data_IF_111797292718
#
_entry.id   IF_111797292718
#
_cell.length_a   1.000
_cell.length_b   1.000
_cell.length_c   1.000
_cell.angle_alpha   90.00
_cell.angle_beta   90.00
_cell.angle_gamma   90.00
#
_symmetry.space_group_name_H-M   'P 1'
#
loop_
_entity.id
_entity.type
_entity.pdbx_description
1 polymer ?
#
# COMPACT_ATOMS: atom_id res chain seq x y z
N UNK A 1 -9.61 20.03 -24.84
CA UNK A 1 -10.55 19.73 -23.13
C UNK A 1 -11.56 20.72 -23.50
N UNK A 2 -12.05 21.43 -24.17
CA UNK A 2 -13.12 22.35 -24.49
C UNK A 2 -14.24 21.53 -25.10
N UNK A 3 -14.05 20.61 -26.03
CA UNK A 3 -14.80 19.92 -26.42
C UNK A 3 -15.69 19.11 -25.62
N UNK A 4 -14.59 18.33 -25.02
CA UNK A 4 -14.96 17.45 -23.75
C UNK A 4 -15.86 18.03 -22.50
N UNK A 5 -15.22 19.69 -22.36
CA UNK A 5 -16.14 19.92 -21.48
C UNK A 5 -17.63 20.30 -21.79
N UNK A 6 -17.57 20.77 -23.21
CA UNK A 6 -18.73 21.16 -23.99
C UNK A 6 -19.81 19.50 -23.99
N UNK A 7 -18.88 18.66 -23.86
CA UNK A 7 -20.21 17.84 -24.32
C UNK A 7 -20.57 17.09 -22.91
N UNK A 8 -19.40 17.21 -21.97
CA UNK A 8 -20.18 16.74 -20.25
C UNK A 8 -21.33 17.86 -19.77
N UNK A 9 -20.76 19.30 -20.14
CA UNK A 9 -21.76 20.39 -19.77
C UNK A 9 -23.30 19.84 -20.14
N UNK A 10 -23.78 19.07 -21.24
CA UNK A 10 -25.08 18.79 -21.69
C UNK A 10 -25.75 17.47 -21.01
N UNK A 11 -24.74 16.97 -19.96
CA UNK A 11 -25.39 15.90 -19.26
C UNK A 11 -25.83 15.86 -17.95
N UNK A 12 -26.56 15.61 -17.62
CA UNK A 12 -27.16 15.67 -15.92
C UNK A 12 -25.81 14.43 -14.88
N UNK A 13 -25.43 14.99 -14.31
CA UNK A 13 -25.45 14.27 -12.85
C UNK A 13 -25.74 14.37 -11.93
N UNK A 14 -25.69 12.98 -11.13
CA UNK A 14 -25.93 12.70 -9.64
C UNK A 14 -25.16 12.98 -8.41
N UNK A 15 -23.91 12.55 -9.26
CA UNK A 15 -22.31 13.10 -8.53
C UNK A 15 -21.53 12.80 -8.81
N UNK A 16 -20.36 13.10 -8.76
CA UNK A 16 -18.55 13.27 -9.53
C UNK A 16 -18.05 12.36 -8.53
N UNK A 17 -17.34 11.01 -9.10
CA UNK A 17 -16.18 10.31 -8.06
C UNK A 17 -14.87 10.45 -9.04
N UNK A 18 -13.45 10.54 -8.31
CA UNK A 18 -12.31 10.32 -8.79
C UNK A 18 -11.62 10.44 -8.01
N UNK A 19 -10.35 10.17 -8.26
CA UNK A 19 -9.20 10.38 -7.45
C UNK A 19 -8.26 11.55 -7.16
N UNK A 20 -8.46 11.73 -6.10
CA UNK A 20 -7.81 13.45 -5.82
C UNK A 20 -6.38 13.48 -5.98
N UNK A 21 -5.43 12.24 -5.53
CA UNK A 21 -4.05 12.58 -5.23
C UNK A 21 -3.45 12.33 -7.26
N UNK A 22 -2.82 13.21 -7.35
CA UNK A 22 -2.34 13.57 -8.91
C UNK A 22 -3.34 14.35 -9.49
N UNK A 23 -4.82 14.30 -9.39
CA UNK A 23 -5.61 14.30 -10.41
C UNK A 23 -6.57 15.23 -9.88
N UNK A 24 -6.19 16.11 -8.99
CA UNK A 24 -7.37 17.10 -8.90
C UNK A 24 -8.26 18.33 -9.70
N UNK A 25 -7.79 17.84 -10.49
CA UNK A 25 -8.51 18.21 -12.14
C UNK A 25 -9.94 17.86 -12.38
N UNK A 26 -10.01 16.62 -12.13
CA UNK A 26 -11.42 16.20 -12.54
C UNK A 26 -12.31 16.54 -11.33
N UNK A 27 -12.11 17.19 -10.18
CA UNK A 27 -12.98 18.45 -8.70
C UNK A 27 -13.51 19.49 -8.94
N UNK A 28 -12.59 19.95 -9.90
CA UNK A 28 -12.43 21.71 -10.42
C UNK A 28 -14.00 21.33 -11.79
N UNK A 29 -13.46 20.17 -12.47
CA UNK A 29 -14.45 19.71 -13.69
C UNK A 29 -15.86 19.93 -12.95
N UNK A 30 -16.14 18.67 -11.82
CA UNK A 30 -17.23 18.93 -11.40
C UNK A 30 -17.40 19.64 -10.67
N UNK A 31 -16.96 20.72 -10.00
CA UNK A 31 -17.38 22.49 -9.72
C UNK A 31 -17.75 23.13 -10.54
N UNK A 32 -17.37 23.05 -12.05
CA UNK A 32 -17.28 23.60 -13.39
C UNK A 32 -18.90 23.35 -13.70
N UNK A 33 -19.21 22.49 -13.39
CA UNK A 33 -20.18 21.45 -13.62
C UNK A 33 -21.48 21.70 -12.92
N UNK A 34 -21.18 22.44 -12.21
CA UNK A 34 -22.42 22.30 -10.45
C UNK A 34 -22.55 21.09 -9.99
N UNK A 35 -21.52 19.77 -9.98
CA UNK A 35 -21.72 18.85 -9.30
C UNK A 35 -21.31 18.77 -7.71
N UNK A 36 -22.16 19.05 -6.89
CA UNK A 36 -22.11 19.14 -5.33
C UNK A 36 -21.93 17.89 -4.19
N UNK A 37 -21.99 16.74 -5.26
CA UNK A 37 -22.15 15.35 -4.51
C UNK A 37 -20.81 14.98 -5.37
N UNK A 38 -19.35 14.93 -4.67
CA UNK A 38 -18.20 14.36 -5.05
C UNK A 38 -17.46 13.54 -3.99
N UNK A 39 -16.90 12.56 -4.67
CA UNK A 39 -16.59 11.66 -3.66
C UNK A 39 -14.88 11.16 -4.48
N UNK A 40 -13.86 11.18 -3.11
CA UNK A 40 -12.67 11.17 -3.81
C UNK A 40 -12.57 9.15 -3.09
N UNK A 41 -11.68 8.65 -4.52
CA UNK A 41 -11.67 7.43 -4.28
C UNK A 41 -10.10 7.18 -3.72
N UNK A 42 -9.62 6.82 -3.09
CA UNK A 42 -8.15 6.58 -3.37
C UNK A 42 -7.82 5.03 -3.39
N UNK A 43 -6.82 4.59 -4.99
CA UNK A 43 -6.28 3.60 -5.01
C UNK A 43 -5.43 3.13 -4.24
N UNK A 44 -4.50 4.22 -3.34
CA UNK A 44 -3.38 3.51 -2.45
C UNK A 44 -4.49 4.14 -0.93
N UNK A 45 -3.01 4.42 -0.32
CA UNK A 45 -3.51 4.66 0.92
C UNK A 45 -4.09 6.31 1.36
N UNK A 46 -4.66 6.71 2.14
CA UNK A 46 -4.87 8.33 2.50
C UNK A 46 -3.16 9.14 2.73
N UNK A 47 -3.20 10.16 1.97
CA UNK A 47 -2.30 10.69 1.64
C UNK A 47 -1.71 11.39 3.41
N UNK A 48 -0.47 11.18 3.80
CA UNK A 48 -0.69 12.29 5.10
C UNK A 48 -0.74 13.46 4.59
N UNK A 49 -0.40 13.80 3.71
CA UNK A 49 -0.28 15.53 3.43
C UNK A 49 -1.71 16.15 3.47
N UNK A 50 -2.63 15.28 3.09
CA UNK A 50 -4.07 15.74 2.41
C UNK A 50 -4.83 15.97 3.86
N UNK A 51 -3.97 15.43 5.05
CA UNK A 51 -4.70 15.82 6.36
C UNK A 51 -4.24 16.94 6.57
N UNK A 52 -3.87 18.20 6.09
CA UNK A 52 -3.86 19.38 6.53
C UNK A 52 -5.07 20.03 6.05
N UNK A 53 -5.51 19.83 4.55
CA UNK A 53 -7.18 20.18 4.06
C UNK A 53 -8.24 19.96 5.06
N UNK A 54 -8.02 19.11 5.83
CA UNK A 54 -8.98 18.50 6.76
C UNK A 54 -8.56 19.51 8.27
N UNK A 55 -7.61 20.54 8.04
CA UNK A 55 -7.47 21.14 9.17
C UNK A 55 -6.16 19.97 10.41
N UNK A 56 -5.86 19.00 10.22
CA UNK A 56 -5.51 18.76 10.51
C UNK A 56 -3.34 18.70 10.55
N UNK A 57 -3.09 19.14 11.61
CA UNK A 57 -1.51 19.21 11.23
C UNK A 57 -0.70 18.47 11.63
N UNK A 58 -0.33 18.17 9.78
CA UNK A 58 0.73 16.99 9.51
C UNK A 58 1.99 16.67 10.85
N UNK A 59 2.28 18.07 11.08
CA UNK A 59 3.65 18.25 11.93
C UNK A 59 3.39 17.36 13.26
N UNK A 60 2.09 16.97 13.85
CA UNK A 60 1.61 17.08 15.24
C UNK A 60 1.14 14.85 14.78
N UNK A 61 1.64 14.62 13.85
CA UNK A 61 1.53 13.34 13.83
C UNK A 61 2.83 12.34 13.17
N UNK A 62 2.71 11.28 14.01
CA UNK A 62 3.76 10.66 13.63
C UNK A 62 3.77 9.46 13.31
N UNK A 63 3.74 9.50 11.64
CA UNK A 63 3.48 8.35 11.06
C UNK A 63 4.33 8.68 9.32
N UNK A 64 4.84 7.24 9.05
CA UNK A 64 6.09 7.89 7.85
C UNK A 64 5.71 8.55 6.81
N UNK A 65 6.69 9.18 6.00
CA UNK A 65 6.81 10.00 4.89
C UNK A 65 6.39 8.47 4.11
N UNK A 66 5.33 8.88 3.07
CA UNK A 66 4.71 7.69 1.93
C UNK A 66 6.34 7.26 1.19
N UNK A 67 7.12 7.77 0.51
CA UNK A 67 8.10 7.79 -0.51
C UNK A 67 9.60 6.94 0.48
N UNK A 68 9.93 7.58 1.89
CA UNK A 68 11.21 7.51 2.04
C UNK A 68 11.25 7.04 3.48
N UNK A 69 10.42 6.20 4.15
CA UNK A 69 10.43 5.47 5.43
C UNK A 69 11.37 4.39 5.43
N UNK A 70 12.41 4.30 6.33
CA UNK A 70 13.11 3.47 6.32
C UNK A 70 13.19 2.20 7.53
N UNK A 71 13.33 0.95 7.82
CA UNK A 71 13.59 0.00 8.28
C UNK A 71 13.66 0.51 9.68
N UNK A 72 13.25 0.02 10.80
CA UNK A 72 13.04 0.45 12.35
C UNK A 72 12.16 2.06 12.39
N UNK A 73 11.97 3.14 11.84
CA UNK A 73 11.59 4.17 12.23
C UNK A 73 10.63 3.86 12.96
N UNK A 74 9.36 3.04 12.97
CA UNK A 74 8.63 3.24 14.34
C UNK A 74 8.19 1.90 14.87
N UNK A 75 9.85 1.16 15.23
CA UNK A 75 10.08 0.44 16.18
C UNK A 75 10.86 0.74 17.11
N UNK A 76 11.08 0.06 18.21
CA UNK A 76 11.83 -0.38 19.83
C UNK A 76 11.92 -1.44 19.82
N UNK A 77 13.05 -1.69 20.43
CA UNK A 77 13.68 -3.28 21.26
C UNK A 77 12.60 -4.35 21.04
N UNK A 78 11.09 -3.90 21.74
CA UNK A 78 9.92 -4.85 21.89
C UNK A 78 8.93 -5.17 20.85
N UNK A 79 9.19 -3.87 19.86
CA UNK A 79 8.38 -3.78 18.38
C UNK A 79 7.36 -3.29 18.74
N UNK A 80 7.76 -2.23 19.57
CA UNK A 80 6.42 -1.06 19.90
C UNK A 80 7.32 -0.15 19.23
N UNK A 81 6.28 1.27 19.43
CA UNK A 81 7.02 2.34 18.70
C UNK A 81 7.85 3.21 19.88
N UNK A 82 9.29 2.95 19.63
CA UNK A 82 9.82 4.35 20.71
C UNK A 82 10.37 5.66 20.12
N UNK A 83 9.68 6.55 20.52
CA UNK A 83 9.51 7.88 20.64
C UNK A 83 10.74 8.20 21.32
N UNK A 84 11.35 7.84 21.63
CA UNK A 84 12.43 8.52 23.05
C UNK A 84 13.85 7.94 22.29
N UNK A 85 14.07 6.88 21.11
CA UNK A 85 14.63 6.61 20.33
C UNK A 85 15.38 8.12 19.76
N UNK A 86 16.92 8.13 19.43
CA UNK A 86 17.15 9.12 18.23
C UNK A 86 16.64 9.15 17.54
N UNK A 87 17.00 7.47 16.83
CA UNK A 87 16.85 7.14 15.60
C UNK A 87 15.02 7.68 14.89
N UNK A 88 14.24 7.45 15.49
CA UNK A 88 12.82 7.93 15.81
C UNK A 88 12.87 9.51 15.59
N UNK A 89 13.11 9.89 16.36
CA UNK A 89 13.74 11.53 15.90
C UNK A 89 13.79 11.81 15.30
N UNK A 90 15.38 11.82 14.87
CA UNK A 90 15.43 11.96 13.62
C UNK A 90 15.04 12.42 11.68
N UNK A 91 14.26 10.55 12.17
CA UNK A 91 13.73 10.15 10.76
C UNK A 91 11.76 10.82 10.95
N UNK A 92 11.62 11.17 12.03
CA UNK A 92 10.31 11.74 12.95
C UNK A 92 10.31 13.48 11.82
N UNK A 93 11.55 13.87 12.43
CA UNK A 93 11.86 14.92 11.69
C UNK A 93 12.13 15.66 10.45
N UNK A 94 12.18 14.43 9.68
CA UNK A 94 12.87 14.08 8.25
C UNK A 94 11.07 13.83 7.29
N UNK A 95 10.39 12.92 8.17
CA UNK A 95 9.26 12.70 7.48
C UNK A 95 8.05 14.40 7.52
N UNK A 96 8.63 14.97 8.61
CA UNK A 96 7.48 15.79 8.75
C UNK A 96 7.81 16.82 7.63
N UNK A 97 9.52 16.95 7.19
CA UNK A 97 9.91 18.12 6.42
C UNK A 97 9.16 17.48 5.31
N UNK A 98 9.65 16.12 4.52
CA UNK A 98 9.13 15.99 3.84
C UNK A 98 7.77 16.47 3.48
N UNK A 99 6.24 15.70 4.59
CA UNK A 99 4.92 15.82 4.36
C UNK A 99 4.76 17.37 4.13
N UNK A 100 5.57 18.27 4.73
CA UNK A 100 5.22 19.41 4.89
C UNK A 100 5.52 20.20 3.50
N UNK A 101 6.49 19.44 2.59
CA UNK A 101 6.96 20.04 0.97
C UNK A 101 6.29 19.97 -0.04
N UNK A 102 5.68 18.31 0.49
CA UNK A 102 5.01 17.48 -0.81
C UNK A 102 3.41 18.64 -0.42
N UNK A 103 2.93 18.65 0.31
CA UNK A 103 1.64 19.55 1.00
C UNK A 103 1.66 21.09 -0.27
N UNK A 104 3.01 21.55 0.37
CA UNK A 104 3.18 23.04 -0.38
C UNK A 104 3.32 23.04 -2.08
N UNK A 105 3.92 21.53 -2.22
CA UNK A 105 4.42 21.17 -3.59
C UNK A 105 2.84 21.39 -4.33
N UNK A 106 1.96 20.44 -3.95
CA UNK A 106 0.77 20.40 -4.48
C UNK A 106 -0.37 21.23 -4.43
N UNK A 107 -0.27 22.20 -3.61
CA UNK A 107 -0.86 23.51 -3.63
C UNK A 107 -0.17 24.38 -4.28
N UNK A 108 0.63 24.34 -4.90
CA UNK A 108 1.72 25.46 -5.80
C UNK A 108 0.86 24.68 -7.50
N UNK A 109 1.22 24.01 -7.71
CA UNK A 109 1.11 22.76 -9.03
C UNK A 109 -0.39 22.75 -9.73
N UNK A 110 -1.38 22.98 -8.36
CA UNK A 110 -2.71 22.44 -9.33
C UNK A 110 -3.57 24.28 -9.15
N UNK A 111 -2.58 25.15 -8.61
CA UNK A 111 -3.36 26.51 -9.36
C UNK A 111 -2.92 26.65 -10.78
N UNK A 112 -1.82 26.34 -10.76
CA UNK A 112 -1.31 26.53 -12.42
C UNK A 112 -2.29 25.44 -13.75
N UNK A 113 -2.33 24.22 -13.23
CA UNK A 113 -3.28 23.79 -14.65
C UNK A 113 -4.51 24.25 -14.38
N UNK A 114 -5.31 24.40 -13.73
CA UNK A 114 -6.38 24.94 -13.48
C UNK A 114 -6.66 26.64 -14.14
N UNK A 115 -5.91 27.14 -13.36
CA UNK A 115 -5.77 28.86 -14.65
C UNK A 115 -5.72 28.29 -15.80
N UNK A 116 -4.93 27.49 -16.03
CA UNK A 116 -4.70 27.48 -18.25
C UNK A 116 -6.29 26.69 -18.46
N UNK A 117 -6.75 25.67 -17.47
CA UNK A 117 -8.07 25.13 -17.85
C UNK A 117 -8.89 25.94 -18.14
N UNK A 118 -9.15 27.58 -17.38
CA UNK A 118 -9.84 28.45 -17.38
C UNK A 118 -9.94 29.07 -18.42
N UNK A 119 -8.85 29.40 -18.04
CA UNK A 119 -8.03 30.83 -19.20
C UNK A 119 -8.46 30.44 -20.62
N UNK A 120 -8.35 29.18 -21.04
CA UNK A 120 -8.35 28.70 -22.10
C UNK A 120 -10.03 29.06 -23.22
N UNK A 121 -10.64 29.81 -22.76
CA UNK A 121 -12.08 30.47 -22.85
C UNK A 121 -13.30 30.44 -23.15
N UNK A 122 -14.36 29.39 -22.94
CA UNK A 122 -15.80 29.23 -22.73
C UNK A 122 -15.83 29.02 -21.13
N UNK A 123 -14.71 28.55 -20.47
CA UNK A 123 -15.04 28.30 -19.15
C UNK A 123 -15.20 29.70 -18.05
N UNK A 124 -15.24 30.70 -18.44
CA UNK A 124 -15.32 32.01 -17.05
C UNK A 124 -16.14 32.01 -17.17
N UNK A 125 -16.95 31.82 -17.75
CA UNK A 125 -18.31 33.05 -17.40
C UNK A 125 -19.31 31.47 -16.57
N UNK A 126 -18.25 30.43 -15.95
CA UNK A 126 -18.72 29.66 -15.01
C UNK A 126 -19.04 30.35 -13.80
N UNK A 127 -17.67 30.22 -13.07
CA UNK A 127 -16.94 30.40 -11.35
C UNK A 127 -15.69 30.88 -11.70
N UNK A 128 -15.46 31.67 -10.63
CA UNK A 128 -13.88 31.71 -10.39
C UNK A 128 -13.80 30.03 -9.39
N UNK A 129 -12.70 29.27 -10.45
CA UNK A 129 -12.20 28.09 -9.52
C UNK A 129 -11.87 28.24 -8.34
N UNK A 130 -12.57 27.40 -7.37
CA UNK A 130 -11.87 26.83 -5.80
C UNK A 130 -10.18 26.44 -5.95
N UNK A 131 -10.04 26.80 -4.88
CA UNK A 131 -8.63 26.37 -4.33
C UNK A 131 -8.62 25.03 -4.58
N UNK A 132 -7.32 24.32 -4.38
CA UNK A 132 -7.32 22.63 -4.10
C UNK A 132 -7.83 22.43 -2.94
N UNK A 133 -7.17 23.07 -1.64
CA UNK A 133 -8.05 22.52 -0.23
C UNK A 133 -9.48 23.46 -0.06
N UNK A 134 -10.16 24.14 -1.04
CA UNK A 134 -10.77 23.89 -1.01
C UNK A 134 -12.13 23.24 -1.46
N UNK A 135 -11.55 22.38 -2.78
CA UNK A 135 -12.11 21.43 -3.57
C UNK A 135 -12.27 19.82 -2.60
N UNK A 136 -11.11 20.00 -1.78
CA UNK A 136 -10.84 18.97 -1.33
C UNK A 136 -11.82 18.75 0.17
N UNK A 137 -12.29 19.79 0.47
CA UNK A 137 -13.23 20.13 1.28
C UNK A 137 -14.55 19.59 1.45
N UNK A 138 -14.65 19.97 0.00
CA UNK A 138 -16.36 20.08 -0.91
C UNK A 138 -16.43 18.44 -0.48
N UNK A 139 -15.09 17.36 -0.75
CA UNK A 139 -15.44 16.13 -0.64
C UNK A 139 -16.57 15.31 0.15
N UNK A 140 -17.37 14.41 0.18
CA UNK A 140 -18.18 14.10 0.80
C UNK A 140 -17.29 13.18 1.95
N UNK A 141 -17.23 12.01 0.90
CA UNK A 141 -16.24 11.22 1.26
C UNK A 141 -15.23 10.61 0.70
N UNK A 142 -13.67 10.86 1.40
CA UNK A 142 -12.41 10.10 0.87
C UNK A 142 -12.61 8.65 1.39
N UNK A 143 -12.73 8.00 0.10
CA UNK A 143 -12.83 6.25 0.20
C UNK A 143 -11.42 5.72 -0.31
N UNK A 144 -10.62 5.23 0.91
CA UNK A 144 -9.12 4.33 0.79
C UNK A 144 -8.83 3.37 0.37
N UNK A 145 -8.58 2.71 -0.45
CA UNK A 145 -8.27 1.17 -0.47
C UNK A 145 -7.20 0.51 0.28
N UNK A 146 -7.38 0.81 1.79
CA UNK A 146 -6.32 0.51 2.54
C UNK A 146 -7.30 -0.18 3.17
N UNK A 147 -7.14 -1.76 3.88
CA UNK A 147 -7.92 -1.93 4.90
C UNK A 147 -8.16 -1.42 6.38
N UNK A 148 -9.20 -1.54 6.98
CA UNK A 148 -9.45 -0.47 8.47
C UNK A 148 -8.59 -0.98 9.27
N UNK A 149 -8.03 -1.98 9.28
CA UNK A 149 -7.26 -2.54 10.34
C UNK A 149 -5.65 -2.43 10.24
N UNK A 150 -5.45 -2.16 8.91
CA UNK A 150 -3.86 -2.16 8.47
C UNK A 150 -3.64 -0.48 8.18
N UNK A 151 -3.38 0.17 8.96
CA UNK A 151 -2.81 1.76 9.56
C UNK A 151 -2.51 1.90 10.86
N UNK A 152 -1.90 2.94 10.93
CA UNK A 152 -1.17 3.54 11.66
C UNK A 152 -1.90 3.88 12.78
N UNK A 153 -1.34 3.44 14.00
CA UNK A 153 -1.92 3.86 15.59
C UNK A 153 -2.28 5.59 15.35
N UNK A 154 -1.53 6.06 15.30
CA UNK A 154 -0.99 7.35 15.11
C UNK A 154 -1.94 8.18 14.01
N UNK A 155 -2.65 7.01 13.19
CA UNK A 155 -2.95 8.21 11.96
C UNK A 155 -4.64 8.50 12.18
N UNK A 156 -4.79 9.56 12.12
CA UNK A 156 -5.81 10.41 12.87
C UNK A 156 -7.37 10.05 12.06
N UNK A 157 -8.69 9.32 13.10
CA UNK A 157 -9.69 8.90 12.52
C UNK A 157 -10.49 10.30 11.91
N UNK A 158 -11.02 10.25 10.88
CA UNK A 158 -11.97 11.51 10.57
C UNK A 158 -13.46 10.80 9.91
N UNK A 159 -14.53 11.24 10.20
CA UNK A 159 -15.67 10.00 9.68
C UNK A 159 -15.87 10.47 8.49
N UNK A 160 -15.31 11.03 7.34
CA UNK A 160 -14.99 11.60 6.04
C UNK A 160 -14.35 10.45 5.53
N UNK A 161 -13.36 9.74 6.28
CA UNK A 161 -12.26 9.21 5.32
C UNK A 161 -12.64 7.64 5.76
N UNK A 162 -13.53 6.92 4.63
CA UNK A 162 -13.95 5.29 4.83
C UNK A 162 -12.68 4.07 3.95
N UNK A 163 -12.30 3.74 4.92
CA UNK A 163 -11.14 2.36 4.37
C UNK A 163 -12.35 1.51 4.34
N UNK A 164 -11.79 1.44 2.73
CA UNK A 164 -12.45 0.26 2.07
C UNK A 164 -11.92 -0.93 1.25
N UNK A 165 -10.72 -1.20 1.10
CA UNK A 165 -9.52 -1.72 1.06
C UNK A 165 -9.51 -3.34 1.53
N UNK A 166 -9.94 -4.42 0.12
CA UNK A 166 -10.21 -5.52 0.48
C UNK A 166 -11.33 -5.88 -0.22
N UNK A 167 -12.41 -5.08 -0.91
CA UNK A 167 -13.23 -5.39 -1.93
C UNK A 167 -13.10 -6.33 -3.03
N UNK A 168 -11.43 -6.31 -3.57
CA UNK A 168 -11.54 -7.23 -4.42
C UNK A 168 -11.33 -8.77 -3.93
N UNK A 169 -10.79 -8.91 -2.47
CA UNK A 169 -10.21 -10.02 -1.98
C UNK A 169 -11.58 -10.83 -1.51
N UNK A 170 -12.72 -10.01 -0.82
CA UNK A 170 -13.82 -10.28 -0.65
C UNK A 170 -14.81 -10.98 -1.70
N UNK A 171 -14.63 -10.07 -2.77
CA UNK A 171 -15.29 -10.48 -4.14
C UNK A 171 -14.99 -11.92 -4.59
N UNK A 172 -13.85 -12.01 -4.82
CA UNK A 172 -13.05 -13.32 -5.24
C UNK A 172 -13.41 -14.30 -4.19
N UNK A 173 -13.10 -13.85 -2.93
CA UNK A 173 -13.27 -15.45 -1.57
C UNK A 173 -12.45 -15.73 -1.40
N UNK A 174 -11.41 -16.79 -1.97
CA UNK A 174 -10.57 -17.43 -1.57
C UNK A 174 -9.51 -17.10 -0.54
N UNK A 175 -9.31 -15.95 0.05
CA UNK A 175 -8.45 -15.78 1.05
C UNK A 175 -9.48 -15.38 2.23
N UNK A 176 -10.54 -15.19 2.28
CA UNK A 176 -11.58 -14.94 3.17
C UNK A 176 -12.35 -16.23 3.86
N UNK A 177 -11.81 -17.19 2.95
CA UNK A 177 -12.84 -18.87 3.29
C UNK A 177 -11.32 -19.42 4.17
N UNK A 178 -11.78 -20.38 4.72
CA UNK A 178 -10.45 -21.80 5.75
C UNK A 178 -9.68 -21.53 4.38
N UNK A 179 -8.00 -21.83 5.30
CA UNK A 179 -7.34 -22.25 4.22
C UNK A 179 -7.26 -23.81 3.98
N UNK A 180 -6.74 -23.61 2.31
CA UNK A 180 -7.26 -24.90 1.99
C UNK A 180 -5.66 -25.96 2.59
N UNK A 181 -6.14 -27.07 3.18
CA UNK A 181 -4.98 -27.99 3.58
C UNK A 181 -4.23 -28.13 2.61
N UNK A 182 -2.91 -28.58 2.82
CA UNK A 182 -2.21 -29.16 1.73
C UNK A 182 -2.32 -30.77 1.61
N UNK A 183 -1.64 -31.25 0.62
CA UNK A 183 -1.96 -32.40 0.58
C UNK A 183 -0.83 -33.21 0.67
N UNK A 184 -0.68 -34.63 0.96
CA UNK A 184 0.84 -35.10 1.67
C UNK A 184 1.77 -35.32 0.74
N UNK A 185 1.45 -35.25 -0.95
CA UNK A 185 2.43 -35.01 -1.43
C UNK A 185 2.62 -33.46 -1.86
N UNK A 186 2.34 -32.64 -1.11
CA UNK A 186 2.73 -30.68 -1.34
C UNK A 186 3.94 -30.64 -0.01
N UNK A 187 5.10 -29.77 -0.28
CA UNK A 187 5.94 -29.20 0.97
C UNK A 187 4.93 -28.86 2.05
N UNK A 188 5.25 -28.72 3.13
CA UNK A 188 5.45 -28.37 4.09
C UNK A 188 5.52 -27.12 4.72
N UNK A 189 5.87 -26.71 3.69
CA UNK A 189 6.76 -25.07 3.64
C UNK A 189 6.87 -24.60 2.21
N UNK A 190 5.72 -23.38 2.06
CA UNK A 190 6.24 -22.94 1.11
C UNK A 190 6.33 -21.52 1.18
N UNK A 191 7.14 -20.63 0.43
CA UNK A 191 7.87 -19.33 0.45
C UNK A 191 7.18 -18.64 -1.10
N UNK A 192 6.43 -17.38 -0.86
CA UNK A 192 6.27 -16.95 -2.03
C UNK A 192 6.84 -15.84 -2.43
N UNK A 193 7.65 -15.55 -3.43
CA UNK A 193 8.87 -14.33 -3.52
C UNK A 193 7.68 -13.58 -5.34
N UNK A 194 7.57 -12.55 -4.94
CA UNK A 194 6.73 -11.81 -6.15
C UNK A 194 6.81 -10.52 -5.69
N UNK A 195 7.35 -9.56 -6.62
CA UNK A 195 7.43 -7.89 -6.55
C UNK A 195 6.40 -7.14 -7.45
N UNK A 196 5.51 -7.83 -7.53
CA UNK A 196 4.03 -7.09 -8.40
C UNK A 196 4.48 -7.28 -9.78
N UNK A 197 3.24 -6.63 -10.44
CA UNK A 197 3.24 -6.47 -11.91
C UNK A 197 4.02 -5.85 -12.69
N UNK A 198 3.85 -4.67 -12.14
CA UNK A 198 4.70 -2.98 -12.84
C UNK A 198 5.97 -3.32 -12.58
N UNK A 199 6.55 -3.45 -11.70
CA UNK A 199 8.11 -3.49 -11.61
C UNK A 199 8.52 -5.03 -11.16
N UNK A 200 8.88 -6.21 -11.85
CA UNK A 200 8.42 -7.87 -11.44
C UNK A 200 10.09 -7.52 -10.52
N UNK A 201 10.97 -6.82 -11.11
CA UNK A 201 12.84 -6.83 -10.47
C UNK A 201 12.77 -6.22 -8.94
N UNK A 202 11.97 -5.52 -8.95
CA UNK A 202 12.00 -4.94 -7.83
C UNK A 202 12.71 -3.59 -7.76
N UNK A 203 14.27 -3.60 -7.89
CA UNK A 203 14.90 -2.95 -8.46
C UNK A 203 16.50 -3.22 -7.99
N UNK A 204 16.17 -4.80 -7.83
CA UNK A 204 17.50 -5.83 -7.92
C UNK A 204 18.19 -5.64 -8.58
N UNK A 205 19.55 -5.98 -8.57
CA UNK A 205 20.65 -6.45 -9.61
C UNK A 205 20.78 -7.91 -9.30
N UNK A 206 21.68 -8.41 -10.44
CA UNK A 206 21.90 -9.81 -9.68
C UNK A 206 23.00 -10.02 -8.86
N UNK A 207 23.12 -9.46 -8.26
CA UNK A 207 24.17 -9.93 -6.93
C UNK A 207 23.62 -10.13 -5.64
N UNK A 208 22.44 -8.89 -5.44
CA UNK A 208 21.39 -8.93 -4.67
C UNK A 208 20.63 -10.32 -4.83
N UNK A 209 19.70 -10.50 -5.97
CA UNK A 209 18.93 -12.27 -6.47
C UNK A 209 19.85 -13.44 -6.09
N UNK A 210 21.41 -13.30 -6.19
CA UNK A 210 22.46 -14.42 -5.59
C UNK A 210 22.10 -14.68 -4.87
N UNK A 211 22.70 -13.52 -3.55
CA UNK A 211 22.54 -13.74 -2.21
C UNK A 211 21.25 -13.90 -1.82
N UNK A 212 19.75 -13.98 -2.45
CA UNK A 212 18.92 -13.86 -1.75
C UNK A 212 18.49 -15.75 -2.14
N UNK A 213 19.23 -16.13 -3.39
CA UNK A 213 18.91 -18.00 -3.81
C UNK A 213 20.01 -18.47 -3.15
N UNK A 214 21.14 -17.94 -2.38
CA UNK A 214 22.05 -18.61 -1.43
C UNK A 214 21.40 -18.51 -0.01
N UNK A 215 20.31 -17.98 0.31
CA UNK A 215 19.83 -18.21 1.69
C UNK A 215 18.70 -19.20 1.29
N UNK A 216 17.79 -18.78 0.67
CA UNK A 216 16.87 -20.46 -0.09
C UNK A 216 17.42 -21.76 0.07
N UNK A 217 18.28 -21.78 -0.78
CA UNK A 217 19.23 -23.07 -0.32
C UNK A 217 20.05 -23.75 0.93
N UNK A 218 20.16 -22.55 2.29
CA UNK A 218 20.31 -22.83 4.09
C UNK A 218 18.67 -23.14 4.40
N UNK A 219 17.54 -23.29 3.63
CA UNK A 219 16.12 -23.44 4.11
C UNK A 219 15.78 -24.35 3.16
N UNK A 220 16.37 -25.53 2.70
CA UNK A 220 15.76 -27.08 1.67
C UNK A 220 14.44 -27.47 2.26
N UNK A 221 13.89 -27.61 3.21
CA UNK A 221 12.82 -28.20 3.87
C UNK A 221 11.95 -26.72 3.35
N UNK A 222 11.99 -26.20 2.34
CA UNK A 222 11.06 -25.09 1.72
C UNK A 222 10.82 -25.23 0.74
N UNK A 223 9.84 -24.90 -0.18
CA UNK A 223 9.87 -24.71 -1.68
C UNK A 223 9.50 -23.32 -1.95
N UNK A 224 10.30 -22.57 -2.82
CA UNK A 224 10.43 -21.29 -2.92
C UNK A 224 9.89 -21.08 -4.25
N UNK A 225 8.28 -20.44 -4.39
CA UNK A 225 7.60 -20.20 -5.65
C UNK A 225 8.31 -18.61 -5.92
N UNK A 226 8.83 -18.10 -6.94
CA UNK A 226 9.80 -17.46 -7.18
C UNK A 226 9.59 -16.95 -8.50
N UNK A 227 9.07 -15.29 -8.53
CA UNK A 227 8.79 -14.88 -9.95
C UNK A 227 9.71 -13.79 -10.08
N UNK A 228 10.47 -13.95 -11.36
CA UNK A 228 11.57 -13.25 -11.56
C UNK A 228 11.25 -13.19 -13.37
N UNK A 229 11.55 -12.25 -14.09
CA UNK A 229 11.72 -12.24 -15.17
C UNK A 229 13.47 -11.60 -15.97
N UNK A 230 14.35 -11.07 -14.98
CA UNK A 230 15.49 -11.00 -14.87
C UNK A 230 16.44 -11.33 -14.31
N UNK A 231 17.89 -11.54 -14.47
CA UNK A 231 19.02 -11.81 -13.12
C UNK A 231 18.37 -13.18 -12.16
N UNK A 232 17.81 -13.94 -13.18
CA UNK A 232 17.59 -15.65 -12.60
C UNK A 232 19.28 -15.82 -12.20
N UNK A 233 20.10 -16.26 -11.12
CA UNK A 233 21.33 -17.33 -11.41
C UNK A 233 21.42 -18.12 -12.21
N UNK A 234 22.49 -18.49 -12.82
CA UNK A 234 22.74 -19.60 -13.70
C UNK A 234 22.76 -21.11 -13.28
N UNK A 235 23.00 -20.81 -11.57
CA UNK A 235 23.30 -22.19 -10.71
C UNK A 235 22.21 -22.03 -9.82
N UNK A 236 21.03 -22.94 -9.35
CA UNK A 236 20.60 -23.23 -8.25
C UNK A 236 19.94 -24.18 -7.93
N UNK A 237 19.34 -24.68 -6.77
CA UNK A 237 18.81 -25.94 -6.66
C UNK A 237 17.41 -26.06 -6.92
N UNK A 238 17.02 -26.54 -8.35
CA UNK A 238 15.22 -26.60 -8.86
C UNK A 238 14.44 -27.18 -7.78
N UNK A 239 14.91 -28.36 -7.70
CA UNK A 239 14.36 -28.96 -6.48
C UNK A 239 13.54 -27.86 -5.51
N UNK A 240 14.04 -27.09 -5.00
CA UNK A 240 13.51 -26.07 -3.97
C UNK A 240 13.29 -24.48 -4.35
N UNK A 241 13.49 -24.21 -5.36
CA UNK A 241 13.32 -22.86 -5.91
C UNK A 241 13.21 -23.09 -7.19
N UNK A 242 11.67 -22.87 -7.34
CA UNK A 242 10.70 -22.55 -8.73
C UNK A 242 10.85 -21.44 -9.26
N UNK A 243 11.54 -21.27 -10.60
CA UNK A 243 11.60 -20.04 -11.05
C UNK A 243 10.34 -19.50 -12.33
N UNK A 244 9.79 -18.50 -12.25
CA UNK A 244 8.77 -18.67 -13.46
C UNK A 244 9.02 -16.82 -13.80
N UNK A 245 8.88 -16.20 -14.85
CA UNK A 245 8.26 -14.73 -15.27
C UNK A 245 7.22 -14.79 -15.53
N UNK A 246 6.31 -15.79 -15.66
CA UNK A 246 4.78 -15.69 -15.70
C UNK A 246 3.88 -15.04 -14.22
N UNK A 247 3.10 -14.59 -14.89
CA UNK A 247 2.25 -14.34 -13.51
C UNK A 247 1.43 -15.26 -12.00
N UNK A 248 2.14 -15.35 -11.43
CA UNK A 248 1.91 -16.74 -10.19
C UNK A 248 0.65 -16.60 -9.94
N UNK A 249 -0.19 -17.71 -9.26
CA UNK A 249 -1.62 -17.66 -8.89
C UNK A 249 -1.41 -17.02 -7.43
N UNK A 250 -1.13 -15.69 -7.32
CA UNK A 250 -0.66 -15.48 -5.80
C UNK A 250 -2.05 -15.85 -4.84
N UNK A 251 -3.28 -15.51 -4.75
CA UNK A 251 -4.25 -16.04 -3.67
C UNK A 251 -4.53 -16.98 -3.61
N UNK A 252 -4.07 -18.04 -4.91
CA UNK A 252 -4.61 -19.56 -4.51
C UNK A 252 -3.42 -20.15 -3.81
N UNK A 253 -1.98 -19.67 -4.01
CA UNK A 253 -0.82 -19.97 -3.09
C UNK A 253 -0.81 -19.44 -1.87
N UNK A 254 -1.21 -18.46 -1.10
CA UNK A 254 -1.62 -17.43 -0.11
C UNK A 254 -2.26 -18.36 0.56
N UNK A 255 -3.96 -18.86 -0.04
CA UNK A 255 -4.16 -19.24 0.80
C UNK A 255 -4.80 -20.68 1.35
N UNK A 256 -3.19 -21.12 0.84
CA UNK A 256 -2.65 -22.86 1.48
C UNK A 256 -2.23 -22.79 2.71
N UNK A 257 -2.28 -23.64 3.64
CA UNK A 257 -1.90 -24.06 5.01
C UNK A 257 -0.13 -23.90 4.81
N UNK A 258 -0.13 -24.67 4.12
CA UNK A 258 1.67 -24.49 4.01
C UNK A 258 2.36 -23.46 3.41
N UNK A 259 2.00 -22.29 3.20
CA UNK A 259 2.69 -20.95 2.78
C UNK A 259 2.76 -20.20 4.19
N UNK A 260 4.08 -19.84 4.34
CA UNK A 260 4.51 -19.91 5.80
C UNK A 260 4.88 -18.02 5.58
N UNK A 261 5.43 -18.24 4.21
CA UNK A 261 5.84 -16.14 4.22
C UNK A 261 5.98 -16.03 2.65
N UNK A 262 5.26 -14.46 2.65
CA UNK A 262 5.25 -13.97 1.54
C UNK A 262 6.29 -12.61 1.43
N UNK A 263 7.43 -12.61 0.87
CA UNK A 263 8.69 -11.88 0.09
C UNK A 263 8.15 -11.22 -0.96
N UNK A 264 7.96 -10.12 -0.77
CA UNK A 264 7.49 -8.99 -1.70
C UNK A 264 7.85 -7.28 -1.44
N UNK A 265 7.15 -6.65 -2.80
CA UNK A 265 7.31 -5.24 -2.88
C UNK A 265 6.45 -4.38 -1.68
N UNK A 266 5.70 -5.29 -1.15
CA UNK A 266 5.25 -4.86 -0.23
C UNK A 266 3.99 -3.33 -0.63
N UNK A 267 3.47 -3.79 -1.54
CA UNK A 267 2.16 -3.12 -2.47
C UNK A 267 1.21 -3.01 -1.89
N UNK A 268 0.22 -2.35 -1.61
CA UNK A 268 -0.55 -2.03 -0.91
C UNK A 268 -1.73 -3.70 -1.41
N UNK A 269 -1.96 -3.58 -2.31
CA UNK A 269 -2.55 -4.75 -2.88
C UNK A 269 -2.28 -6.39 -2.44
N UNK A 270 -0.59 -6.25 -2.45
CA UNK A 270 -0.31 -7.36 -2.06
C UNK A 270 -0.32 -7.45 -0.55
N UNK A 271 0.15 -6.21 0.37
CA UNK A 271 0.02 -6.27 1.62
C UNK A 271 -1.60 -7.08 1.94
N UNK A 272 -2.29 -6.30 1.04
CA UNK A 272 -4.24 -6.54 1.30
C UNK A 272 -4.22 -8.04 1.35
N UNK A 273 -4.24 -8.91 0.12
CA UNK A 273 -3.98 -10.51 0.25
C UNK A 273 -2.94 -10.92 1.34
N UNK A 274 -1.99 -10.81 1.87
CA UNK A 274 -1.24 -11.41 2.64
C UNK A 274 -1.96 -11.05 4.30
N UNK A 275 -2.52 -10.36 4.64
CA UNK A 275 -3.30 -9.84 5.57
C UNK A 275 -4.53 -10.46 5.48
N UNK A 276 -5.60 -10.74 4.71
CA UNK A 276 -6.72 -11.99 4.43
C UNK A 276 -6.39 -12.93 4.46
N UNK A 277 -4.68 -13.55 3.48
CA UNK A 277 -4.42 -14.96 4.05
C UNK A 277 -3.81 -15.17 5.34
N UNK A 278 -3.47 -14.32 6.45
CA UNK A 278 -2.59 -14.46 7.55
C UNK A 278 -1.34 -15.31 6.96
N UNK A 279 -0.76 -14.19 6.17
CA UNK A 279 0.69 -14.65 5.46
C UNK A 279 1.37 -13.68 5.89
N UNK A 280 2.83 -13.67 7.44
CA UNK A 280 3.49 -12.62 7.49
C UNK A 280 4.20 -12.33 6.26
N UNK A 281 4.79 -11.44 6.00
CA UNK A 281 5.74 -10.67 5.31
C UNK A 281 7.27 -10.49 5.49
N UNK A 282 8.17 -10.38 4.32
CA UNK A 282 9.42 -10.09 4.44
C UNK A 282 9.18 -8.76 3.28
N UNK A 283 9.31 -7.25 3.02
CA UNK A 283 9.03 -6.36 3.22
C UNK A 283 10.56 -5.74 2.07
N UNK A 284 10.14 -5.63 1.08
CA UNK A 284 11.33 -4.86 0.55
C UNK A 284 10.70 -4.09 -1.17
N UNK A 285 10.92 -2.65 -0.56
CA UNK A 285 10.01 -1.65 -1.60
C UNK A 285 11.07 -1.25 -2.07
N UNK A 286 10.34 -0.92 -3.32
CA UNK A 286 11.45 -0.16 -4.64
C UNK A 286 10.76 1.22 -5.09
N UNK A 287 9.50 1.24 -4.65
CA UNK A 287 9.35 2.71 -5.13
C UNK A 287 7.76 3.15 -4.07
N UNK A 288 7.67 4.07 -4.20
CA UNK A 288 6.17 4.75 -3.79
C UNK A 288 5.59 4.73 -2.38
N UNK A 289 4.44 4.60 -2.30
CA UNK A 289 3.52 4.07 -0.76
C UNK A 289 3.95 2.38 -0.52
N UNK A 290 4.71 1.94 -1.35
CA UNK A 290 5.79 0.73 -0.63
C UNK A 290 6.68 1.07 0.66
N UNK A 291 7.37 2.45 0.80
CA UNK A 291 7.80 2.31 1.57
C UNK A 291 7.23 2.64 3.18
N UNK A 292 6.42 3.73 3.01
CA UNK A 292 5.13 3.41 3.76
C UNK A 292 4.77 2.16 4.49
N UNK A 293 3.88 1.57 3.66
CA UNK A 293 3.67 -0.12 3.92
C UNK A 293 4.18 -0.82 4.78
N UNK A 294 6.05 -0.80 4.02
CA UNK A 294 6.62 -1.32 4.80
C UNK A 294 6.90 -0.97 6.60
N UNK A 295 7.05 0.08 6.33
CA UNK A 295 7.23 0.66 7.81
C UNK A 295 5.44 -0.03 8.53
N UNK A 296 4.26 0.66 8.20
CA UNK A 296 3.67 -0.62 8.59
C UNK A 296 3.13 -1.97 9.13
N UNK A 297 3.65 -2.76 7.82
CA UNK A 297 4.05 -3.73 8.17
C UNK A 297 4.95 -3.80 9.39
N UNK A 298 5.79 -3.44 9.97
CA UNK A 298 6.95 -3.49 11.07
C UNK A 298 6.18 -3.27 12.37
N UNK A 299 5.58 -1.82 12.30
CA UNK A 299 4.16 -1.21 13.37
C UNK A 299 3.50 -2.26 13.82
N UNK A 300 3.09 -2.98 12.62
CA UNK A 300 1.81 -4.41 12.83
C UNK A 300 2.63 -5.49 13.90
N UNK A 301 3.68 -5.45 13.75
CA UNK A 301 4.33 -6.66 13.93
C UNK A 301 3.71 -8.02 12.96
N UNK A 302 4.08 -7.62 11.35
CA UNK A 302 3.76 -8.60 10.91
C UNK A 302 4.37 -9.25 9.74
N UNK A 303 5.26 -8.42 10.13
CA UNK A 303 6.54 -8.64 9.07
C UNK A 303 7.91 -8.24 9.10
N UNK A 304 9.31 -8.26 8.47
CA UNK A 304 10.20 -7.72 8.63
C UNK A 304 10.27 -6.36 7.15
N UNK A 305 10.91 -5.45 7.34
CA UNK A 305 11.09 -4.43 6.52
C UNK A 305 12.47 -4.45 6.02
N UNK A 306 13.07 -4.69 4.68
CA UNK A 306 14.19 -5.08 4.47
C UNK A 306 14.75 -3.84 3.37
N UNK A 307 15.35 -3.08 3.43
CA UNK A 307 15.64 -1.41 2.64
C UNK A 307 17.39 -2.01 1.33
N UNK A 308 16.67 -1.77 0.18
CA UNK A 308 17.89 -1.66 -0.54
C UNK A 308 18.96 -0.52 -0.42
N UNK A 309 19.77 -0.58 0.08
CA UNK A 309 20.63 -0.17 0.24
C UNK A 309 21.87 0.16 -1.27
N UNK A 310 21.20 1.21 -1.87
CA UNK A 310 21.51 1.88 -3.01
C UNK A 310 22.88 2.83 -2.78
N UNK A 311 24.48 2.53 -3.09
CA UNK A 311 25.79 3.07 -2.85
C UNK A 311 25.41 4.69 -3.41
N UNK A 312 26.55 5.34 -3.12
CA UNK A 312 26.60 7.15 -3.98
C UNK A 312 26.88 6.30 -5.47
N UNK A 313 27.15 5.32 -6.00
CA UNK A 313 27.65 4.66 -7.34
C UNK A 313 26.04 4.21 -8.00
N UNK A 314 24.99 4.27 -7.31
CA UNK A 314 23.93 3.87 -7.91
C UNK A 314 23.93 1.93 -8.11
N UNK A 315 25.01 1.72 -6.99
CA UNK A 315 24.73 -0.30 -7.01
C UNK A 315 24.09 -0.34 -5.56
N UNK A 316 23.79 -1.60 -5.67
CA UNK A 316 23.13 -1.86 -4.08
C UNK A 316 24.34 -2.93 -3.44
N UNK A 317 24.27 -2.47 -2.67
CA UNK A 317 25.39 -2.79 -1.24
C UNK A 317 24.52 -4.27 -0.89
N UNK A 318 25.04 -5.53 -1.98
CA UNK A 318 24.54 -6.95 -1.78
C UNK A 318 25.22 -7.34 -0.63
N UNK A 319 26.35 -7.31 0.00
CA UNK A 319 26.26 -7.73 1.03
C UNK A 319 25.99 -7.81 2.23
N UNK A 320 25.19 -6.12 2.40
CA UNK A 320 24.83 -5.47 3.34
C UNK A 320 23.10 -6.06 3.21
N UNK A 321 22.40 -6.15 2.00
CA UNK A 321 21.41 -6.79 1.69
C UNK A 321 21.20 -7.97 1.93
N UNK A 322 22.08 -8.81 1.51
CA UNK A 322 22.16 -10.17 2.20
C UNK A 322 22.17 -10.49 3.47
N UNK A 323 23.24 -9.91 4.08
CA UNK A 323 22.95 -10.46 5.99
C UNK A 323 21.97 -9.92 6.29
N UNK A 324 21.16 -8.35 5.68
CA UNK A 324 20.22 -8.51 6.39
C UNK A 324 18.65 -9.38 6.01
N UNK A 325 18.59 -9.70 4.87
CA UNK A 325 17.70 -10.69 4.03
C UNK A 325 18.13 -12.28 5.03
N UNK A 326 19.27 -12.58 5.38
CA UNK A 326 19.51 -13.56 6.04
C UNK A 326 19.00 -13.65 7.57
N UNK A 327 18.77 -12.64 8.06
CA UNK A 327 18.49 -12.56 9.59
C UNK A 327 16.94 -12.57 9.30
N UNK A 328 16.31 -11.90 8.58
CA UNK A 328 14.92 -11.59 8.51
C UNK A 328 14.70 -13.31 7.89
N UNK A 329 15.04 -14.01 7.33
CA UNK A 329 14.70 -15.35 6.56
C UNK A 329 14.33 -16.02 8.03
N UNK A 330 15.35 -16.11 8.77
CA UNK A 330 15.82 -17.19 9.94
C UNK A 330 14.86 -17.08 10.72
N UNK A 331 14.60 -15.38 11.09
CA UNK A 331 13.49 -15.04 11.81
C UNK A 331 12.04 -15.19 11.96
N UNK A 332 11.39 -15.45 10.00
CA UNK A 332 10.27 -15.89 9.99
C UNK A 332 10.27 -17.13 9.94
N UNK A 333 11.51 -17.76 10.19
CA UNK A 333 11.28 -19.82 9.90
C UNK A 333 11.32 -20.20 11.10
N UNK A 334 11.26 -19.70 12.05
CA UNK A 334 11.09 -20.30 13.28
C UNK A 334 10.14 -20.35 13.86
N UNK A 335 9.79 -21.75 14.71
CA UNK A 335 8.34 -22.46 14.61
C UNK A 335 7.51 -21.85 15.70
N UNK A 336 8.00 -20.80 16.33
CA UNK A 336 7.23 -20.19 17.43
C UNK A 336 7.40 -18.66 16.72
N UNK A 337 7.07 -18.06 15.17
CA UNK A 337 7.14 -16.97 14.70
C UNK A 337 6.11 -16.13 15.38
N UNK A 338 6.47 -15.22 16.28
CA UNK A 338 5.58 -13.95 16.79
C UNK A 338 4.42 -13.28 15.57
N UNK A 339 5.30 -13.45 14.45
CA UNK A 339 4.80 -12.40 13.25
C UNK A 339 3.59 -13.24 12.57
N UNK A 340 3.66 -14.71 12.64
CA UNK A 340 2.16 -15.71 12.06
C UNK A 340 1.44 -15.69 13.25
N UNK A 341 1.56 -15.73 14.52
CA UNK A 341 0.40 -14.66 15.71
C UNK A 341 -0.38 -13.24 15.63
N UNK A 342 0.64 -12.51 15.40
CA UNK A 342 -0.03 -11.42 15.49
C UNK A 342 -0.59 -11.37 13.88
N UNK A 343 -0.25 -11.56 12.78
CA UNK A 343 -1.02 -11.68 11.42
C UNK A 343 -2.50 -12.49 11.53
N UNK A 344 -2.43 -13.64 12.24
CA UNK A 344 -3.37 -14.29 12.57
C UNK A 344 -4.48 -13.78 13.51
N UNK A 345 -4.46 -13.28 14.07
CA UNK A 345 -5.02 -12.16 15.15
C UNK A 345 -5.31 -11.02 14.24
N UNK A 346 -4.86 -10.76 13.34
CA UNK A 346 -5.01 -9.21 12.66
C UNK A 346 -6.24 -9.65 11.63
N UNK A 347 -5.99 -11.43 11.03
CA UNK A 347 -6.98 -11.93 9.94
C UNK A 347 -8.16 -12.07 10.59
N UNK A 348 -8.16 -12.85 11.82
CA UNK A 348 -9.43 -12.57 12.62
C UNK A 348 -10.32 -11.49 12.90
N UNK A 349 -9.57 -10.52 12.98
CA UNK A 349 -10.22 -9.25 13.29
C UNK A 349 -10.86 -8.82 12.38
N UNK A 350 -10.13 -9.04 11.22
CA UNK A 350 -10.89 -8.36 9.74
C UNK A 350 -11.89 -9.37 8.89
N UNK A 351 -11.68 -10.55 9.41
CA UNK A 351 -12.81 -11.51 9.48
C UNK A 351 -14.23 -11.66 9.82
N UNK A 352 -14.24 -10.64 11.28
CA UNK A 352 -15.30 -10.44 12.47
C UNK A 352 -15.83 -9.30 11.41
N UNK A 353 -14.86 -8.46 11.36
CA UNK A 353 -15.25 -7.32 10.63
C UNK A 353 -16.66 -7.17 9.40
N UNK A 354 -15.64 -8.18 8.79
CA UNK A 354 -16.61 -8.65 7.38
C UNK A 354 -18.58 -9.34 7.89
N UNK A 355 -17.87 -10.02 8.65
CA UNK A 355 -19.09 -10.99 9.17
C UNK A 355 -20.22 -9.96 9.69
N UNK A 356 -19.88 -8.78 10.96
CA UNK A 356 -20.27 -7.92 11.38
C UNK A 356 -21.12 -6.63 10.94
N UNK A 357 -19.96 -6.68 9.59
CA UNK A 357 -20.23 -4.92 8.73
C UNK A 357 -21.15 -5.68 7.55
N UNK A 358 -20.49 -6.36 6.93
CA UNK A 358 -20.55 -6.87 5.60
C UNK A 358 -19.36 -6.94 4.79
N UNK A 359 -19.49 -6.88 3.83
CA UNK A 359 -18.63 -6.82 2.82
C UNK A 359 -18.49 -4.96 2.09
N UNK A 360 -16.43 -4.69 2.11
CA UNK A 360 -17.05 -3.35 1.97
C UNK A 360 -17.59 -2.99 0.71
N UNK A 361 -18.03 -3.66 -0.69
CA UNK A 361 -18.46 -2.83 -1.52
C UNK A 361 -19.78 -2.20 -1.14
N UNK A 362 -20.39 -2.78 -0.37
CA UNK A 362 -21.44 -2.54 0.29
C UNK A 362 -21.44 -1.27 0.89
N UNK A 363 -20.76 -1.75 1.94
CA UNK A 363 -20.16 -0.32 2.95
C UNK A 363 -19.96 1.23 1.52
N UNK A 364 -19.05 1.07 0.73
CA UNK A 364 -19.00 1.97 -0.10
C UNK A 364 -20.00 2.44 -1.06
N UNK A 365 -21.00 1.35 -1.52
CA UNK A 365 -21.98 1.62 -2.10
C UNK A 365 -23.35 2.41 -1.65
N UNK A 366 -23.53 1.96 0.14
CA UNK A 366 -24.38 2.38 0.79
C UNK A 366 -23.99 4.00 0.94
N UNK A 367 -22.84 4.24 1.36
CA UNK A 367 -22.54 5.35 2.03
C UNK A 367 -22.44 6.53 0.59
N UNK A 368 -22.36 6.27 -1.08
CA UNK A 368 -22.63 6.69 -1.94
C UNK A 368 -24.38 7.13 -1.89
N UNK A 369 -25.00 6.32 -1.58
CA UNK A 369 -26.66 6.46 -1.91
C UNK A 369 -27.32 7.36 -0.85
N UNK A 370 -26.78 7.15 0.40
CA UNK A 370 -26.92 7.86 1.56
C UNK A 370 -26.93 9.61 1.09
N UNK A 371 -25.87 9.80 0.35
CA UNK A 371 -25.67 11.38 0.13
C UNK A 371 -26.47 11.41 -0.78
N UNK A 372 -26.59 10.61 -2.53
CA UNK A 372 -27.63 11.26 -3.42
C UNK A 372 -28.72 10.97 -3.14
N UNK A 373 -29.51 10.27 -1.64
CA UNK A 373 -30.97 10.43 -1.52
C UNK A 373 -31.55 9.08 -2.41
N UNK A 374 -30.82 7.85 -2.71
CA UNK A 374 -30.95 7.04 -3.37
C UNK A 374 -30.85 5.67 -2.48
#
# INVERSE_FOLDING_TARGET
MVEVFDWLSKQVYSFGIAEFNHMEGPFAVFEALGIENTFDVSASIFYPEHLQFLGIDVKLLNVPEFKFAIPGDWLNNEGLLNKESKRYRENSLVNEVTNRNLALIHSRTDLFAFDSFYNEGNVKDLRVPSSVDLLFKKVKFHFVNQPFHAKFKEFPISENILYIGGILVEQNKILIEEKVKANDNEPICVILLTFGTVNPIGGFDLKSIAKMFEEFEKHSHCLFKVRLNKFVPENYNINIIEVTDEILPQKEILSKENTKLFISHCGLNSLTEAIYAGVPLICIPCNGDQFYLSSLVEQMGIGIYIKLNISNQNEVDSEVFGADFQNALDKMLIDSNIYQKTINELRTKILLDLEENGPKKNIFLKKISEVIGK
#
